data_IF_765916463645
#
_entry.id   IF_765916463645
#
_cell.length_a   1.000
_cell.length_b   1.000
_cell.length_c   1.000
_cell.angle_alpha   90.00
_cell.angle_beta   90.00
_cell.angle_gamma   90.00
#
_symmetry.space_group_name_H-M   'P 1'
#
loop_
_entity.id
_entity.type
_entity.pdbx_description
1 polymer ?
#
# COMPACT_ATOMS: atom_id res chain seq x y z
N UNK A 1 29.43 19.27 2.21
CA UNK A 1 29.90 19.98 1.24
C UNK A 1 28.43 18.92 0.27
N UNK A 2 27.65 18.82 -0.77
CA UNK A 2 27.01 18.07 -1.14
C UNK A 2 27.76 17.61 -2.40
N UNK A 3 27.31 16.22 -2.61
CA UNK A 3 28.12 15.17 -3.93
C UNK A 3 27.93 15.84 -5.20
N UNK A 4 28.69 15.57 -6.49
CA UNK A 4 27.73 16.00 -7.73
C UNK A 4 26.78 15.53 -7.83
N UNK A 5 25.92 14.14 -7.58
CA UNK A 5 25.19 14.09 -8.48
C UNK A 5 24.12 14.25 -7.17
N UNK A 6 23.94 14.98 -6.17
CA UNK A 6 23.31 15.31 -4.75
C UNK A 6 21.79 16.19 -6.02
N UNK A 7 20.70 16.39 -5.22
CA UNK A 7 19.34 17.08 -5.67
C UNK A 7 19.74 18.11 -4.95
N UNK A 8 20.76 18.46 -3.90
CA UNK A 8 20.54 19.42 -3.25
C UNK A 8 21.89 20.60 -3.92
N UNK A 9 22.70 19.69 -4.80
CA UNK A 9 24.31 20.44 -5.41
C UNK A 9 24.08 21.85 -5.80
N UNK A 10 22.84 21.90 -6.19
CA UNK A 10 22.68 23.85 -7.64
C UNK A 10 22.06 24.35 -6.54
N UNK A 11 21.36 24.25 -5.31
CA UNK A 11 20.97 25.26 -4.01
C UNK A 11 21.83 26.02 -4.33
N UNK A 12 21.27 27.67 -3.72
CA UNK A 12 22.19 28.55 -3.15
C UNK A 12 22.10 28.40 -1.19
N UNK A 13 23.01 28.55 -0.91
CA UNK A 13 23.62 28.74 0.47
C UNK A 13 22.63 30.11 0.98
N UNK A 14 21.74 29.72 2.29
CA UNK A 14 21.29 30.67 2.89
C UNK A 14 21.71 31.02 4.56
N UNK A 15 21.58 31.84 4.69
CA UNK A 15 22.04 32.04 6.58
C UNK A 15 20.85 32.56 7.21
N UNK A 16 20.28 31.98 7.97
CA UNK A 16 19.34 32.47 9.27
C UNK A 16 19.54 32.18 10.48
N UNK A 17 19.12 33.45 11.02
CA UNK A 17 19.73 33.16 13.02
C UNK A 17 18.29 32.47 13.23
N UNK A 18 19.04 31.71 14.46
CA UNK A 18 17.95 31.30 15.49
C UNK A 18 17.41 31.93 16.75
N UNK A 19 16.29 31.83 17.52
CA UNK A 19 16.29 32.69 18.40
C UNK A 19 17.33 33.08 19.39
N UNK A 20 18.37 32.46 19.41
CA UNK A 20 19.45 32.85 20.33
C UNK A 20 20.37 33.63 19.81
N UNK A 21 19.93 34.20 18.35
CA UNK A 21 21.27 35.05 17.46
C UNK A 21 22.07 34.49 16.87
N UNK A 22 22.06 32.90 17.03
CA UNK A 22 23.29 32.11 16.20
C UNK A 22 22.81 32.07 15.12
N UNK A 23 23.81 32.49 13.56
CA UNK A 23 24.00 32.50 12.50
C UNK A 23 24.27 30.84 12.14
N UNK A 24 23.15 30.18 11.19
CA UNK A 24 23.00 29.04 10.84
C UNK A 24 23.14 29.21 9.31
N UNK A 25 24.34 28.24 8.88
CA UNK A 25 24.54 28.00 7.26
C UNK A 25 23.34 27.04 6.82
N UNK A 26 22.61 27.05 5.86
CA UNK A 26 21.57 26.51 5.57
C UNK A 26 21.71 26.22 3.71
N UNK A 27 20.48 25.69 3.10
CA UNK A 27 20.57 25.33 1.97
C UNK A 27 19.15 26.41 1.59
N UNK A 28 18.72 26.98 0.87
CA UNK A 28 17.23 27.15 0.25
C UNK A 28 16.50 26.69 -0.13
N UNK A 29 15.23 26.00 0.49
CA UNK A 29 14.21 25.00 0.26
C UNK A 29 14.06 24.69 -1.55
N UNK A 30 14.24 23.76 -1.22
CA UNK A 30 13.74 23.02 -2.61
C UNK A 30 12.64 22.76 -3.37
N UNK A 31 11.85 23.10 -4.43
CA UNK A 31 10.87 23.23 -4.98
C UNK A 31 11.03 21.74 -5.90
N UNK A 32 9.96 20.88 -5.45
CA UNK A 32 9.96 19.55 -6.23
C UNK A 32 9.79 19.84 -7.83
N UNK A 33 10.02 19.64 -8.89
CA UNK A 33 9.95 19.99 -10.11
C UNK A 33 9.00 19.01 -10.65
N UNK A 34 8.33 19.74 -11.46
CA UNK A 34 7.40 18.95 -11.93
C UNK A 34 8.37 17.96 -13.85
N UNK A 35 7.98 17.04 -12.94
CA UNK A 35 8.85 15.86 -13.93
C UNK A 35 7.89 14.28 -14.58
N UNK A 36 7.63 15.18 -15.71
CA UNK A 36 7.12 13.87 -16.65
C UNK A 36 7.43 12.78 -17.08
N UNK A 37 7.41 11.93 -17.05
CA UNK A 37 7.98 10.69 -17.02
C UNK A 37 7.30 9.97 -18.00
N UNK A 38 8.07 9.46 -18.84
CA UNK A 38 7.12 8.72 -20.67
C UNK A 38 7.69 7.33 -19.96
N UNK A 39 8.74 6.26 -19.05
CA UNK A 39 8.77 5.11 -18.75
C UNK A 39 7.96 4.54 -17.41
N UNK A 40 7.28 3.65 -17.32
CA UNK A 40 6.59 3.23 -16.16
C UNK A 40 7.31 1.93 -16.04
N UNK A 41 7.57 1.79 -15.07
CA UNK A 41 8.09 0.71 -14.16
C UNK A 41 7.00 0.00 -13.25
N UNK A 42 6.84 -1.99 -13.40
CA UNK A 42 5.43 -2.27 -12.84
C UNK A 42 6.61 -2.69 -11.38
N UNK A 43 6.00 -2.81 -10.52
CA UNK A 43 6.36 -2.73 -8.86
C UNK A 43 6.62 -4.53 -9.11
N UNK A 44 7.72 -4.98 -8.44
CA UNK A 44 7.66 -6.04 -8.04
C UNK A 44 8.46 -6.68 -6.96
N UNK A 45 8.07 -8.13 -6.56
CA UNK A 45 8.64 -7.99 -5.39
C UNK A 45 10.25 -8.36 -4.92
N UNK A 46 10.19 -7.26 -4.04
CA UNK A 46 12.19 -7.17 -3.63
C UNK A 46 12.23 -5.72 -3.99
N UNK A 47 11.91 -5.18 -4.96
CA UNK A 47 12.45 -3.74 -5.88
C UNK A 47 12.71 -2.78 -4.75
N UNK A 48 13.95 -2.36 -5.19
CA UNK A 48 14.32 -1.77 -4.66
C UNK A 48 15.06 0.01 -4.97
N UNK A 49 14.52 0.98 -4.99
CA UNK A 49 14.92 2.10 -5.56
C UNK A 49 16.24 2.68 -5.75
N UNK A 50 17.42 1.98 -5.41
CA UNK A 50 18.23 2.45 -5.48
C UNK A 50 18.82 1.52 -6.84
N UNK A 51 18.47 -0.20 -7.02
CA UNK A 51 18.63 -0.78 -7.91
C UNK A 51 17.92 -0.28 -9.27
N UNK A 52 16.57 0.26 -8.86
CA UNK A 52 16.09 0.89 -10.25
C UNK A 52 16.69 2.03 -10.53
N UNK A 53 17.26 2.51 -10.20
CA UNK A 53 17.52 3.75 -9.95
C UNK A 53 19.24 3.46 -10.83
N UNK A 54 20.08 2.77 -10.55
CA UNK A 54 21.18 1.98 -11.28
C UNK A 54 21.02 0.99 -12.60
N UNK A 55 19.52 0.54 -12.74
CA UNK A 55 18.83 -0.17 -14.10
C UNK A 55 18.80 1.20 -14.89
N UNK A 56 18.09 2.73 -14.55
CA UNK A 56 17.87 3.21 -15.26
C UNK A 56 18.97 4.56 -15.63
N UNK A 57 19.48 4.62 -14.87
CA UNK A 57 20.77 5.73 -14.76
C UNK A 57 22.39 5.07 -14.47
N UNK A 58 22.20 3.96 -14.57
CA UNK A 58 23.65 3.33 -14.01
C UNK A 58 24.33 3.87 -12.74
N UNK A 59 23.61 4.93 -12.01
CA UNK A 59 23.87 5.29 -10.65
C UNK A 59 22.97 5.35 -9.70
N UNK A 60 23.42 4.32 -8.74
CA UNK A 60 21.77 4.39 -7.65
C UNK A 60 21.58 5.46 -6.22
N UNK A 61 23.06 6.29 -6.81
CA UNK A 61 22.54 7.83 -6.14
C UNK A 61 21.60 8.14 -6.45
N UNK A 62 21.19 7.99 -7.58
CA UNK A 62 19.93 8.98 -8.36
C UNK A 62 18.48 8.56 -8.12
N UNK A 63 17.92 7.96 -7.11
CA UNK A 63 16.60 6.67 -6.94
C UNK A 63 15.99 8.21 -6.66
N UNK A 64 16.71 9.55 -5.95
CA UNK A 64 15.47 10.52 -6.18
C UNK A 64 14.71 11.22 -6.98
N UNK A 65 15.70 10.76 -8.01
CA UNK A 65 14.84 11.47 -9.14
C UNK A 65 13.33 10.35 -9.60
N UNK A 66 13.47 9.33 -9.25
CA UNK A 66 12.22 8.77 -9.12
C UNK A 66 11.38 8.80 -8.22
N UNK A 67 11.95 9.38 -6.88
CA UNK A 67 11.11 10.04 -6.24
C UNK A 67 10.16 11.46 -6.48
N UNK A 68 11.13 12.02 -7.15
CA UNK A 68 10.74 13.30 -7.22
C UNK A 68 9.54 13.31 -8.71
N UNK A 69 9.68 12.27 -10.00
CA UNK A 69 8.64 11.76 -10.90
C UNK A 69 6.79 11.06 -10.23
N UNK A 70 6.87 10.67 -9.07
CA UNK A 70 6.13 10.27 -8.06
C UNK A 70 5.68 10.69 -7.10
N UNK A 71 5.09 12.19 -7.25
CA UNK A 71 4.58 13.32 -5.87
C UNK A 71 3.72 12.67 -4.89
N UNK A 72 2.96 11.72 -5.44
CA UNK A 72 1.75 11.50 -5.00
C UNK A 72 2.21 10.72 -3.47
N UNK A 73 3.36 10.38 -3.54
CA UNK A 73 3.86 9.03 -2.33
C UNK A 73 4.46 9.80 -1.49
N UNK A 74 4.08 10.18 0.03
CA UNK A 74 4.45 10.91 1.02
C UNK A 74 6.39 9.96 0.96
N UNK A 75 6.53 8.96 1.16
CA UNK A 75 7.46 8.16 1.43
C UNK A 75 8.20 7.38 0.29
N UNK A 76 9.20 7.20 0.10
CA UNK A 76 10.55 6.12 -1.13
C UNK A 76 9.57 4.48 -0.25
N UNK A 77 8.74 4.20 1.07
CA UNK A 77 8.68 3.01 1.15
C UNK A 77 7.19 2.97 0.80
N UNK A 78 6.31 4.05 0.63
CA UNK A 78 5.25 4.03 0.24
C UNK A 78 5.02 3.38 -0.72
N UNK A 79 5.94 3.95 -2.11
CA UNK A 79 5.96 3.91 -3.67
C UNK A 79 6.04 2.86 -3.54
N UNK A 80 7.33 1.50 -2.68
CA UNK A 80 7.13 0.46 -3.30
C UNK A 80 6.07 -0.85 -2.09
N UNK A 81 5.41 -0.17 -1.64
CA UNK A 81 4.41 -0.70 -0.23
C UNK A 81 5.24 -1.76 0.15
N UNK A 82 5.99 -1.17 0.96
CA UNK A 82 7.26 -1.59 1.99
C UNK A 82 7.15 -0.90 3.50
N UNK A 83 6.18 -0.14 3.69
CA UNK A 83 5.34 0.56 4.91
C UNK A 83 5.22 -0.41 6.22
N UNK A 84 5.67 0.03 6.80
CA UNK A 84 4.91 -0.89 8.60
C UNK A 84 3.67 -1.18 8.55
N UNK A 85 2.52 -0.04 7.91
CA UNK A 85 1.27 -0.33 8.31
C UNK A 85 1.48 -1.29 6.65
N UNK A 86 0.64 -2.01 7.18
CA UNK A 86 -0.31 -3.33 6.31
C UNK A 86 -1.73 -3.71 6.03
N UNK A 87 -2.09 -3.51 4.71
CA UNK A 87 -3.77 -3.92 4.72
C UNK A 87 -3.30 -5.88 4.53
N UNK A 88 -4.23 -6.00 5.24
CA UNK A 88 -4.42 -7.68 4.60
C UNK A 88 -6.08 -7.43 4.62
N UNK A 89 -6.67 -8.61 3.03
CA UNK A 89 -7.78 -9.05 2.46
C UNK A 89 -8.29 -10.65 3.34
N UNK A 90 -9.04 -11.10 4.04
CA UNK A 90 -9.29 -11.86 4.16
C UNK A 90 -10.52 -12.72 4.17
N UNK A 91 -10.92 -13.40 3.37
CA UNK A 91 -12.27 -14.19 2.80
C UNK A 91 -12.61 -15.14 4.15
N UNK A 92 -14.05 -14.81 4.89
CA UNK A 92 -14.65 -14.93 5.62
C UNK A 92 -16.07 -15.29 5.33
N UNK A 93 -16.27 -16.71 6.35
CA UNK A 93 -17.74 -17.43 6.02
C UNK A 93 -17.97 -17.31 7.35
N UNK A 94 -19.45 -17.58 7.84
CA UNK A 94 -19.90 -17.92 9.15
C UNK A 94 -20.95 -19.24 9.04
N UNK A 95 -20.87 -19.86 9.16
CA UNK A 95 -21.24 -21.49 9.84
C UNK A 95 -22.55 -21.30 10.81
N UNK A 96 -22.41 -20.51 11.87
CA UNK A 96 -23.72 -20.38 12.51
C UNK A 96 -24.74 -20.12 12.01
N UNK A 97 -25.82 -20.41 13.15
CA UNK A 97 -27.43 -20.09 12.91
C UNK A 97 -27.47 -18.41 13.38
N UNK A 98 -28.73 -17.99 12.14
CA UNK A 98 -28.17 -16.42 12.43
C UNK A 98 -27.64 -15.19 12.07
N UNK A 99 -27.50 -13.69 12.30
CA UNK A 99 -26.58 -13.00 11.74
C UNK A 99 -25.10 -13.07 12.56
N UNK A 100 -24.09 -13.02 11.42
CA UNK A 100 -22.75 -13.64 12.33
C UNK A 100 -22.62 -12.20 12.98
N UNK A 101 -21.44 -12.02 14.02
CA UNK A 101 -21.16 -11.24 14.97
C UNK A 101 -20.18 -10.35 15.12
N UNK A 102 -20.79 -9.72 13.60
CA UNK A 102 -19.57 -8.49 12.86
C UNK A 102 -19.65 -7.09 13.91
N UNK A 103 -20.17 -6.79 14.69
CA UNK A 103 -19.97 -5.89 15.78
C UNK A 103 -18.85 -6.44 16.87
N UNK A 104 -19.19 -7.92 16.85
CA UNK A 104 -17.77 -8.13 17.89
C UNK A 104 -16.85 -8.27 17.22
N UNK A 105 -16.62 -8.65 16.26
CA UNK A 105 -15.24 -9.35 15.44
C UNK A 105 -14.90 -7.82 15.48
N UNK A 106 -15.56 -6.60 14.83
CA UNK A 106 -14.93 -5.20 14.60
C UNK A 106 -14.89 -4.73 16.23
N UNK A 107 -15.14 -4.80 17.36
CA UNK A 107 -14.72 -4.47 18.38
C UNK A 107 -13.76 -5.00 18.60
N UNK A 108 -13.51 -6.53 18.71
CA UNK A 108 -12.21 -6.96 19.40
C UNK A 108 -11.05 -6.66 18.53
N UNK A 109 -11.06 -7.16 17.38
CA UNK A 109 -10.15 -6.84 16.45
C UNK A 109 -9.45 -5.07 17.04
N UNK A 110 -10.50 -4.35 17.00
CA UNK A 110 -9.92 -2.88 17.02
C UNK A 110 -9.42 -2.32 18.40
N UNK A 111 -9.82 -3.12 19.29
CA UNK A 111 -9.08 -3.46 20.61
C UNK A 111 -8.03 -3.60 20.83
N UNK A 112 -7.52 -4.22 19.94
CA UNK A 112 -6.03 -5.26 19.70
C UNK A 112 -5.21 -3.82 19.71
N UNK A 113 -3.89 -4.31 20.64
CA UNK A 113 -2.38 -3.18 20.01
C UNK A 113 -2.00 -3.29 18.63
N UNK A 114 -1.54 -2.26 17.89
CA UNK A 114 -1.52 -2.30 16.70
C UNK A 114 -2.32 -2.62 15.53
N UNK A 115 -3.70 -2.79 15.69
CA UNK A 115 -4.90 -2.71 14.60
C UNK A 115 -5.07 -1.06 14.67
N UNK A 116 -5.13 -0.69 13.35
CA UNK A 116 -5.23 0.35 12.84
C UNK A 116 -6.79 0.89 12.38
N UNK A 117 -7.48 -0.09 11.46
CA UNK A 117 -8.72 -0.55 11.14
C UNK A 117 -9.55 -1.88 10.68
N UNK A 118 -10.22 -1.78 10.34
CA UNK A 118 -11.35 -3.43 10.39
C UNK A 118 -12.33 -2.49 9.48
N UNK A 119 -12.50 -3.02 8.52
CA UNK A 119 -13.79 -3.26 7.36
C UNK A 119 -14.09 -4.48 6.80
N UNK A 120 -15.41 -4.80 6.76
CA UNK A 120 -16.18 -5.26 6.16
C UNK A 120 -16.39 -5.09 4.41
N UNK A 121 -15.69 -6.06 3.34
CA UNK A 121 -16.17 -5.51 2.40
C UNK A 121 -16.84 -6.67 1.46
N UNK A 122 -18.28 -5.87 0.98
CA UNK A 122 -18.23 -7.65 -0.16
C UNK A 122 -17.59 -7.15 -1.68
N UNK A 123 -17.26 -8.98 -1.87
CA UNK A 123 -17.17 -8.68 -3.24
C UNK A 123 -18.24 -9.29 -3.79
N UNK A 124 -18.91 -8.60 -4.78
CA UNK A 124 -19.95 -9.06 -5.29
C UNK A 124 -19.68 -9.54 -6.94
N UNK A 125 -19.92 -10.65 -7.43
CA UNK A 125 -19.62 -11.49 -8.52
C UNK A 125 -20.41 -11.82 -9.45
N UNK A 126 -20.71 -11.22 -10.51
CA UNK A 126 -21.91 -12.29 -11.17
C UNK A 126 -21.47 -13.44 -11.86
N UNK A 127 -22.49 -14.90 -11.36
CA UNK A 127 -21.66 -16.10 -11.80
C UNK A 127 -23.26 -16.18 -12.87
N UNK A 128 -22.61 -17.80 -13.57
CA UNK A 128 -23.57 -18.25 -14.09
C UNK A 128 -24.19 -19.18 -12.67
N UNK A 129 -25.70 -19.46 -12.85
CA UNK A 129 -26.71 -20.23 -12.12
C UNK A 129 -27.62 -21.04 -13.30
N UNK A 130 -27.53 -22.73 -12.61
CA UNK A 130 -28.77 -23.06 -12.87
C UNK A 130 -29.78 -23.07 -12.22
N UNK A 131 -30.70 -22.98 -12.31
CA UNK A 131 -32.22 -23.56 -11.96
C UNK A 131 -33.41 -24.13 -12.77
N UNK A 132 -33.67 -25.10 -12.10
CA UNK A 132 -34.57 -26.32 -12.38
C UNK A 132 -36.04 -25.31 -12.48
N UNK A 133 -36.84 -25.08 -13.37
CA UNK A 133 -37.78 -24.32 -13.51
C UNK A 133 -38.65 -25.15 -14.03
N UNK A 134 -40.25 -25.53 -13.86
CA UNK A 134 -41.26 -26.06 -14.40
C UNK A 134 -40.53 -27.52 -15.41
N UNK A 135 -39.36 -28.16 -14.75
CA UNK A 135 -38.17 -29.36 -15.33
C UNK A 135 -37.92 -28.92 -16.57
N UNK A 136 -37.44 -27.73 -16.50
CA UNK A 136 -36.32 -27.29 -18.07
C UNK A 136 -35.37 -26.49 -17.02
N UNK A 137 -34.29 -27.27 -17.23
CA UNK A 137 -32.97 -26.09 -16.58
C UNK A 137 -32.95 -24.82 -16.94
N UNK A 138 -33.13 -23.86 -16.45
CA UNK A 138 -32.95 -22.54 -17.12
C UNK A 138 -31.19 -21.56 -16.28
N UNK A 139 -30.37 -21.33 -17.05
CA UNK A 139 -29.07 -20.81 -17.09
C UNK A 139 -29.51 -19.29 -16.76
N UNK A 140 -29.03 -18.98 -15.63
CA UNK A 140 -29.33 -17.24 -15.56
C UNK A 140 -28.25 -16.63 -14.54
N UNK A 141 -28.36 -15.67 -14.67
CA UNK A 141 -26.90 -14.05 -14.27
C UNK A 141 -27.61 -14.14 -12.87
N UNK A 142 -26.72 -14.85 -11.98
CA UNK A 142 -26.82 -14.89 -10.30
C UNK A 142 -25.45 -14.08 -9.83
N UNK A 143 -25.78 -13.08 -8.60
CA UNK A 143 -24.87 -12.53 -7.83
C UNK A 143 -24.61 -13.55 -6.68
N UNK A 144 -23.21 -13.48 -6.91
CA UNK A 144 -22.19 -14.57 -5.51
C UNK A 144 -21.68 -13.46 -5.14
N UNK A 145 -22.28 -13.03 -3.86
CA UNK A 145 -21.42 -11.66 -2.69
C UNK A 145 -20.42 -13.03 -1.88
N UNK A 146 -19.24 -12.26 -1.92
CA UNK A 146 -18.20 -12.88 -1.00
C UNK A 146 -18.01 -12.12 -0.14
N UNK A 147 -17.77 -12.27 1.28
CA UNK A 147 -17.79 -11.36 2.49
C UNK A 147 -16.15 -11.18 2.90
N UNK A 148 -15.03 -10.46 2.79
CA UNK A 148 -13.75 -10.13 3.25
C UNK A 148 -13.70 -9.21 4.30
N UNK A 149 -12.69 -9.69 5.06
CA UNK A 149 -12.56 -8.44 6.24
C UNK A 149 -11.53 -8.41 5.96
N UNK A 150 -10.91 -6.85 6.04
CA UNK A 150 -9.92 -5.70 5.51
C UNK A 150 -9.43 -5.45 6.67
N UNK A 151 -8.08 -5.64 7.71
CA UNK A 151 -7.74 -5.50 7.97
C UNK A 151 -6.23 -4.82 8.30
N UNK A 152 -6.02 -3.49 8.54
CA UNK A 152 -4.69 -2.58 8.26
C UNK A 152 -4.46 -2.45 9.66
N UNK A 153 -3.35 -3.18 9.77
CA UNK A 153 -2.20 -2.98 11.01
C UNK A 153 -1.05 -2.91 11.02
N UNK A 154 -0.50 -2.67 12.35
CA UNK A 154 1.39 -2.47 12.19
C UNK A 154 2.08 -4.09 12.32
N UNK A 155 2.54 -3.98 11.39
CA UNK A 155 3.02 -5.35 11.74
C UNK A 155 4.24 -6.00 12.19
N UNK A 156 5.13 -4.50 13.01
CA UNK A 156 5.83 -4.83 13.82
C UNK A 156 5.42 -4.91 14.71
N UNK A 157 3.65 -5.05 15.53
CA UNK A 157 2.90 -5.03 16.77
C UNK A 157 2.37 -6.41 16.67
N UNK A 158 1.70 -6.40 15.75
CA UNK A 158 0.73 -7.46 15.36
C UNK A 158 1.40 -8.28 14.18
N UNK A 159 0.78 -10.26 14.60
CA UNK A 159 0.94 -10.79 13.07
C UNK A 159 -0.09 -11.19 12.51
N UNK A 160 -0.37 -12.00 11.43
CA UNK A 160 -1.50 -12.05 10.20
C UNK A 160 -2.33 -13.24 11.40
N UNK A 161 -1.09 -14.04 11.39
CA UNK A 161 -1.42 -15.09 12.36
C UNK A 161 -3.06 -15.07 13.57
N UNK A 162 -2.04 -13.81 14.27
CA UNK A 162 -2.98 -13.29 15.31
C UNK A 162 -4.07 -12.68 15.37
N UNK A 163 -4.74 -12.12 14.02
CA UNK A 163 -5.79 -11.94 13.58
C UNK A 163 -6.53 -12.72 13.31
N UNK A 164 -6.42 -13.59 12.04
CA UNK A 164 -6.75 -14.93 11.85
C UNK A 164 -7.79 -15.50 12.97
N UNK A 165 -6.51 -15.87 14.15
CA UNK A 165 -7.16 -16.62 15.38
C UNK A 165 -8.23 -16.13 15.53
N UNK A 166 -8.04 -14.40 16.21
CA UNK A 166 -9.39 -14.01 16.85
C UNK A 166 -10.52 -14.37 15.38
N UNK A 167 -10.70 -13.95 14.49
CA UNK A 167 -11.54 -14.24 13.35
C UNK A 167 -12.07 -15.73 13.73
N UNK A 168 -11.33 -16.27 14.03
CA UNK A 168 -11.84 -18.03 14.10
C UNK A 168 -12.39 -18.25 15.40
N UNK A 169 -11.87 -16.97 16.59
CA UNK A 169 -12.43 -17.41 17.84
C UNK A 169 -14.26 -17.14 17.88
N UNK A 170 -14.42 -16.11 17.11
CA UNK A 170 -15.71 -15.81 16.66
C UNK A 170 -16.76 -16.51 15.98
N UNK A 171 -16.01 -17.75 15.62
CA UNK A 171 -16.97 -18.40 14.73
C UNK A 171 -16.84 -18.30 13.26
N UNK A 172 -16.54 -17.50 12.76
CA UNK A 172 -15.82 -17.41 11.82
C UNK A 172 -14.95 -18.79 10.82
N UNK A 173 -15.18 -18.78 9.62
CA UNK A 173 -14.09 -19.86 8.87
C UNK A 173 -13.69 -18.91 7.76
N UNK A 174 -12.10 -18.90 7.96
CA UNK A 174 -11.04 -17.97 7.59
C UNK A 174 -10.84 -18.73 5.90
N UNK A 175 -11.19 -18.29 4.48
CA UNK A 175 -10.41 -18.64 3.31
C UNK A 175 -9.13 -18.38 2.93
N UNK A 176 -9.30 -18.09 1.82
CA UNK A 176 -7.79 -17.23 1.51
C UNK A 176 -8.07 -16.10 2.13
N UNK A 177 -6.38 -15.16 1.87
CA UNK A 177 -6.42 -14.29 2.43
C UNK A 177 -4.99 -13.88 1.68
N UNK A 178 -4.81 -12.34 1.32
CA UNK A 178 -4.11 -11.84 0.70
C UNK A 178 -3.54 -10.30 0.97
N UNK A 179 -2.13 -9.53 0.90
CA UNK A 179 -1.58 -8.62 1.22
C UNK A 179 -2.08 -7.64 -0.15
N UNK A 180 -2.97 -6.61 0.44
CA UNK A 180 -3.13 -5.61 -0.51
C UNK A 180 -1.45 -4.89 -0.30
N UNK A 181 -0.91 -5.06 -1.47
CA UNK A 181 0.26 -4.59 -1.53
C UNK A 181 0.44 -3.28 -2.95
N UNK A 182 1.80 -2.79 -3.33
CA UNK A 182 1.76 -2.27 -4.34
C UNK A 182 2.19 -3.00 -5.36
N UNK A 183 3.09 -4.21 -5.46
CA UNK A 183 3.32 -5.46 -6.30
C UNK A 183 2.26 -5.12 -7.85
N UNK A 184 2.74 -5.48 -8.92
CA UNK A 184 1.88 -5.20 -9.49
C UNK A 184 1.55 -3.95 -10.36
N UNK A 185 1.39 -2.62 -9.56
CA UNK A 185 1.27 -1.39 -10.01
C UNK A 185 2.33 -0.60 -10.42
N UNK A 186 2.33 0.86 -10.76
CA UNK A 186 3.12 1.34 -11.64
C UNK A 186 3.80 2.57 -10.90
N UNK A 187 4.95 2.81 -11.29
CA UNK A 187 5.68 3.88 -10.96
C UNK A 187 6.45 4.70 -12.29
N UNK A 188 6.40 5.92 -12.23
CA UNK A 188 7.22 6.86 -13.04
C UNK A 188 9.06 6.50 -12.98
N UNK A 189 9.45 6.12 -14.22
CA UNK A 189 10.93 6.39 -14.04
C UNK A 189 11.27 7.59 -15.00
N UNK A 190 11.77 8.79 -14.54
CA UNK A 190 11.73 9.60 -15.49
C UNK A 190 12.86 9.72 -16.70
N UNK A 191 13.14 10.04 -17.89
CA UNK A 191 14.50 9.91 -18.92
C UNK A 191 15.62 10.21 -17.64
N UNK A 192 16.66 9.98 -17.86
CA UNK A 192 17.97 10.41 -17.85
C UNK A 192 18.18 11.84 -18.69
N UNK A 193 17.46 13.08 -18.52
CA UNK A 193 18.41 14.40 -19.29
C UNK A 193 19.49 14.68 -18.37
N UNK A 194 20.56 14.75 -18.93
CA UNK A 194 21.40 15.74 -18.63
C UNK A 194 21.38 16.70 -18.02
N UNK A 195 20.96 17.59 -17.15
CA UNK A 195 21.18 19.28 -17.49
C UNK A 195 21.68 19.32 -16.09
#
# INVERSE_FOLDING_TARGET
MFSKNSRYKKLSDTVTSDAQGRRLGSKTLRVVPDVAGTFQHTIEEGDRLDHLAYKAYKDSTRWWRICDANPEFMSPQAMLGKEPMVTISIHVTFPGEGDPPWCDLIRNLTARVGIEDVNIVDDIRLVEREMEYEGDTITYTGERATRNVTVTFNRMNTRKGAIVHEIRALGFNTGEFYTISRVGKKIILPPDVVG
#
